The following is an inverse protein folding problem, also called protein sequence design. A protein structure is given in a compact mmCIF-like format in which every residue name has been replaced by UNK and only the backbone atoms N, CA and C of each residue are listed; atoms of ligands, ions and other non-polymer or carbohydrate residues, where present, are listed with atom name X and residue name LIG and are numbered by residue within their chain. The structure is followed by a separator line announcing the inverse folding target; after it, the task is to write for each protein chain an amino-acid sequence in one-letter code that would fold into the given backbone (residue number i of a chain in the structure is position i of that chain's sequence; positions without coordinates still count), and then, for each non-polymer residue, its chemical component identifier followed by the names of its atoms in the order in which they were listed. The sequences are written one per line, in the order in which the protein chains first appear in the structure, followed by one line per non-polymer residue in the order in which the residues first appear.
data_IF_884266373401
#
_entry.id   IF_884266373401
#
_cell.length_a   1.000
_cell.length_b   1.000
_cell.length_c   1.000
_cell.angle_alpha   90.00
_cell.angle_beta   90.00
_cell.angle_gamma   90.00
#
_symmetry.space_group_name_H-M   'P 1'
#
loop_
_entity.id
_entity.type
_entity.pdbx_description
1 polymer ?
#
# COMPACT_ATOMS: atom_id res chain seq x y z
N UNK A 1 -12.19 -19.05 -16.93
CA UNK A 1 -13.00 -19.13 -15.78
C UNK A 1 -11.85 -16.99 -15.65
N UNK A 2 -12.70 -16.32 -14.50
CA UNK A 2 -12.19 -15.50 -14.20
C UNK A 2 -12.07 -15.53 -12.92
N UNK A 3 -10.62 -15.23 -12.17
CA UNK A 3 -10.26 -15.20 -10.93
C UNK A 3 -10.98 -14.03 -10.19
N UNK A 4 -11.51 -14.19 -9.07
CA UNK A 4 -12.35 -13.54 -8.07
C UNK A 4 -11.39 -13.29 -7.07
N UNK A 5 -11.28 -12.08 -5.85
CA UNK A 5 -10.70 -12.25 -4.68
C UNK A 5 -11.19 -11.41 -3.53
N UNK A 6 -11.70 -11.48 -2.21
CA UNK A 6 -12.38 -11.04 -1.62
C UNK A 6 -11.03 -10.22 -0.63
N UNK A 7 -10.14 -10.99 -0.15
CA UNK A 7 -9.06 -10.55 0.43
C UNK A 7 -8.70 -9.28 0.54
N UNK A 8 -8.40 -8.65 1.45
CA UNK A 8 -7.83 -7.05 1.37
C UNK A 8 -6.68 -6.88 2.62
N UNK A 9 -5.69 -5.53 2.16
CA UNK A 9 -5.08 -5.32 3.07
C UNK A 9 -5.32 -3.90 3.81
N UNK A 10 -5.55 -4.20 4.93
CA UNK A 10 -5.51 -2.02 5.19
C UNK A 10 -4.46 -1.53 5.13
N UNK A 11 -4.58 -0.60 4.54
CA UNK A 11 -3.70 0.17 4.78
C UNK A 11 -4.40 2.43 4.40
N UNK A 12 -3.29 2.67 4.92
CA UNK A 12 -3.38 4.48 4.77
C UNK A 12 -4.01 5.22 3.16
N UNK A 13 -4.58 5.73 3.13
CA UNK A 13 -5.31 6.06 1.67
C UNK A 13 -4.19 6.68 0.55
N UNK A 14 -3.34 7.57 1.73
CA UNK A 14 -2.41 8.38 0.77
C UNK A 14 -1.04 7.14 0.27
N UNK A 15 -0.98 6.45 1.13
CA UNK A 15 -0.04 5.02 0.92
C UNK A 15 -0.43 4.29 -0.24
N UNK A 16 -1.69 4.02 -0.77
CA UNK A 16 -2.49 3.00 -1.34
C UNK A 16 -2.19 4.24 -2.77
N UNK A 17 -2.67 5.58 -2.60
CA UNK A 17 -2.68 5.84 -3.46
C UNK A 17 -0.87 6.29 -4.14
N UNK A 18 -0.27 6.32 -3.54
CA UNK A 18 0.82 6.73 -3.96
C UNK A 18 1.64 5.54 -4.65
N UNK A 19 1.34 3.85 -3.93
CA UNK A 19 1.35 2.71 -4.85
C UNK A 19 0.69 2.78 -6.03
N UNK A 20 -0.59 3.03 -6.42
CA UNK A 20 -1.29 3.23 -7.08
C UNK A 20 -1.20 3.87 -8.55
N UNK A 21 -0.13 5.05 -7.57
CA UNK A 21 0.12 5.97 -8.79
C UNK A 21 1.96 6.35 -9.74
N UNK A 22 2.55 5.01 -8.23
CA UNK A 22 4.00 4.78 -9.07
C UNK A 22 4.55 5.47 -8.62
N UNK A 23 4.86 6.19 -7.22
CA UNK A 23 5.38 7.04 -5.97
C UNK A 23 5.88 6.18 -4.86
N UNK A 24 4.98 5.13 -4.78
CA UNK A 24 5.80 4.23 -3.67
C UNK A 24 5.47 2.66 -4.84
N UNK A 25 6.52 1.64 -3.90
CA UNK A 25 6.47 0.39 -4.25
C UNK A 25 6.62 -0.84 -3.33
N UNK A 26 6.92 -0.43 -2.36
CA UNK A 26 7.61 -0.98 -0.71
C UNK A 26 6.32 -0.87 -0.15
N UNK A 27 5.90 -2.13 1.64
CA UNK A 27 5.57 -1.28 2.25
C UNK A 27 6.77 -2.06 3.53
N UNK A 28 6.76 -1.43 4.22
CA UNK A 28 7.34 -1.78 5.41
C UNK A 28 7.00 -2.39 6.57
N UNK A 29 6.93 -3.49 6.74
CA UNK A 29 6.51 -4.17 7.91
C UNK A 29 7.46 -4.83 9.45
N UNK A 30 7.02 -4.97 10.31
CA UNK A 30 7.66 -5.72 11.56
C UNK A 30 7.80 -7.03 11.11
N UNK A 31 6.77 -7.95 10.22
CA UNK A 31 6.53 -9.40 10.34
C UNK A 31 6.49 -9.49 8.43
N UNK A 32 6.58 -10.75 8.41
CA UNK A 32 6.67 -11.35 7.03
C UNK A 32 4.84 -11.72 6.77
N UNK A 33 4.39 -12.23 5.25
CA UNK A 33 3.27 -12.85 5.16
C UNK A 33 3.37 -13.76 4.50
N UNK A 34 2.55 -14.84 4.35
CA UNK A 34 2.23 -15.81 3.45
C UNK A 34 0.94 -15.53 2.44
N UNK A 35 0.46 -14.33 2.72
CA UNK A 35 -0.94 -14.10 1.65
C UNK A 35 0.13 -12.79 0.89
N UNK A 36 0.31 -13.72 -0.40
CA UNK A 36 0.81 -13.03 -1.28
C UNK A 36 0.22 -12.01 -2.76
N UNK A 37 -1.21 -11.96 -2.18
CA UNK A 37 -2.14 -11.25 -2.89
C UNK A 37 -3.46 -10.59 -2.22
N UNK A 38 -3.70 -9.71 -2.46
CA UNK A 38 -4.99 -8.53 -2.03
C UNK A 38 -5.37 -7.24 -2.45
N UNK A 39 -6.22 -6.90 -2.40
CA UNK A 39 -6.95 -5.44 -2.45
C UNK A 39 -6.27 -4.48 -1.33
N UNK A 40 -5.99 -3.06 -2.24
CA UNK A 40 -5.61 -2.28 -1.35
C UNK A 40 -7.00 -1.41 -0.72
N UNK A 41 -7.02 -1.84 0.29
CA UNK A 41 -8.26 -1.29 1.17
C UNK A 41 -7.94 0.09 2.62
N UNK A 42 -8.93 1.18 1.89
CA UNK A 42 -8.31 2.58 2.51
C UNK A 42 -8.55 2.74 3.76
N UNK A 43 -7.92 3.05 4.55
CA UNK A 43 -7.95 3.27 6.46
C UNK A 43 -7.79 5.00 5.96
N UNK A 44 -8.45 5.78 7.17
CA UNK A 44 -8.73 7.12 7.57
C UNK A 44 -8.10 7.62 8.41
N UNK A 45 -7.91 6.67 9.49
CA UNK A 45 -8.18 7.21 10.95
C UNK A 45 -6.71 8.09 10.97
N UNK A 46 -5.53 8.09 10.10
CA UNK A 46 -4.27 8.01 10.30
C UNK A 46 -4.42 10.17 9.96
N UNK A 47 -5.74 10.27 9.30
CA UNK A 47 -5.90 11.66 8.59
C UNK A 47 -6.74 12.05 9.98
N UNK A 48 -7.11 11.99 10.58
CA UNK A 48 -7.60 12.40 11.93
C UNK A 48 -6.72 13.31 12.88
N UNK A 49 -5.58 12.59 12.57
CA UNK A 49 -4.58 12.97 13.77
C UNK A 49 -4.13 14.62 13.00
N UNK A 50 -3.98 15.80 13.57
CA UNK A 50 -3.51 16.99 13.24
C UNK A 50 -1.78 16.73 12.85
N UNK A 51 -1.15 16.02 13.03
CA UNK A 51 0.41 15.96 12.61
C UNK A 51 0.55 15.28 11.49
N UNK A 52 -0.54 14.32 10.97
CA UNK A 52 -0.44 13.46 10.23
C UNK A 52 0.82 13.77 9.31
N UNK A 53 0.76 15.40 8.49
CA UNK A 53 1.45 15.07 6.89
C UNK A 53 2.85 14.63 7.83
N UNK A 54 3.35 14.64 9.36
CA UNK A 54 4.88 14.54 9.43
C UNK A 54 5.20 13.63 9.51
N UNK A 55 4.53 12.54 9.32
CA UNK A 55 4.76 10.93 8.75
C UNK A 55 5.89 11.03 7.27
N UNK A 56 5.17 12.05 6.62
CA UNK A 56 5.59 12.04 5.02
C UNK A 56 6.91 13.12 4.94
N UNK A 57 7.31 12.39 3.75
CA UNK A 57 8.28 13.17 2.90
C UNK A 57 7.98 14.48 2.59
N UNK A 58 8.90 15.81 2.54
CA UNK A 58 8.28 16.62 2.25
C UNK A 58 7.67 17.03 0.80
N UNK A 59 8.61 16.49 -0.01
CA UNK A 59 8.04 16.25 -1.45
C UNK A 59 7.02 16.24 -1.54
N UNK A 60 6.28 14.80 -0.52
CA UNK A 60 5.12 14.33 -0.91
C UNK A 60 3.72 14.89 -0.10
N UNK A 61 4.18 15.93 0.78
CA UNK A 61 2.49 16.45 1.87
C UNK A 61 1.47 16.81 1.16
N UNK A 62 1.90 17.66 -0.47
CA UNK A 62 0.68 17.74 -1.23
C UNK A 62 -0.06 16.81 -1.76
N UNK A 63 0.72 15.85 -2.20
CA UNK A 63 -0.15 14.52 -2.32
C UNK A 63 -1.02 13.79 -1.52
N UNK A 64 -0.42 14.15 -0.44
CA UNK A 64 -1.01 13.52 0.56
C UNK A 64 -1.88 14.29 1.22
N UNK A 65 -1.93 15.43 0.96
CA UNK A 65 -3.05 16.39 1.65
C UNK A 65 -4.55 15.97 0.54
N UNK A 66 -3.74 15.72 -0.36
CA UNK A 66 -4.66 15.70 -1.91
C UNK A 66 -5.63 14.14 -1.69
N UNK A 67 -4.90 13.28 -1.39
CA UNK A 67 -4.91 11.90 -1.01
C UNK A 67 -5.51 11.55 0.18
N UNK A 68 -5.52 12.15 0.90
CA UNK A 68 -5.10 11.83 2.85
C UNK A 68 -6.92 11.01 3.18
N UNK A 69 -8.05 11.32 2.47
CA UNK A 69 -9.29 10.19 2.44
C UNK A 69 -9.43 10.06 0.90
N UNK A 70 -9.90 8.03 0.77
CA UNK A 70 -10.56 8.12 -0.19
C UNK A 70 -11.99 8.41 -0.86
N UNK A 71 -12.25 8.34 -1.95
CA UNK A 71 -13.88 8.64 -2.43
C UNK A 71 -14.66 7.58 -1.64
N UNK A 72 -16.22 7.90 -1.46
CA UNK A 72 -16.89 7.25 -0.61
C UNK A 72 -18.38 7.32 -1.59
N UNK A 73 -19.25 6.31 -1.22
CA UNK A 73 -20.35 6.31 -1.88
C UNK A 73 -21.40 5.92 -0.70
N UNK A 74 -21.99 6.07 0.13
CA UNK A 74 -22.35 6.31 0.86
C UNK A 74 -21.79 5.87 2.63
N UNK A 75 -21.71 4.43 2.95
CA UNK A 75 -20.93 3.74 3.60
C UNK A 75 -19.87 2.89 3.21
N UNK A 76 -19.60 2.62 1.61
CA UNK A 76 -18.61 1.90 1.22
C UNK A 76 -17.26 2.67 0.67
N UNK A 77 -16.33 2.13 0.56
CA UNK A 77 -15.28 2.68 -0.17
C UNK A 77 -14.49 2.61 -1.31
N UNK A 78 -13.66 3.30 -1.93
CA UNK A 78 -13.24 2.89 -3.54
C UNK A 78 -12.13 1.91 -2.95
N UNK A 79 -12.39 0.96 -3.83
CA UNK A 79 -11.23 0.26 -3.96
C UNK A 79 -10.90 0.18 -5.06
N UNK A 80 -9.13 0.79 -5.87
CA UNK A 80 -9.23 0.57 -7.00
C UNK A 80 -7.95 -0.29 -7.48
N UNK A 81 -7.02 -0.75 -6.29
CA UNK A 81 -5.90 -1.40 -6.51
C UNK A 81 -5.87 -3.01 -6.23
N UNK A 82 -5.41 -4.11 -6.84
CA UNK A 82 -5.16 -5.01 -6.46
C UNK A 82 -3.35 -5.21 -6.84
N UNK A 83 -2.82 -5.69 -4.99
CA UNK A 83 -1.05 -5.73 -5.68
C UNK A 83 -1.11 -7.87 -5.18
N UNK A 84 0.23 -8.01 -6.03
CA UNK A 84 0.85 -8.97 -5.26
C UNK A 84 2.56 -8.91 -4.71
N UNK A 85 2.62 -9.50 -3.99
CA UNK A 85 3.55 -9.58 -2.60
C UNK A 85 4.88 -10.39 -3.80
N UNK A 86 5.80 -9.78 -4.30
CA UNK A 86 7.06 -9.85 -5.63
C UNK A 86 7.90 -10.58 -4.99
N UNK A 87 8.15 -10.13 -3.51
CA UNK A 87 9.80 -10.43 -2.81
C UNK A 87 9.37 -9.90 -1.59
N UNK A 88 10.26 -10.48 -0.03
CA UNK A 88 9.89 -9.71 0.55
C UNK A 88 11.60 -10.10 1.28
N UNK A 89 12.45 -8.82 1.56
CA UNK A 89 13.54 -8.97 2.01
C UNK A 89 13.65 -8.54 3.63
N UNK A 90 14.78 -8.80 4.40
CA UNK A 90 14.69 -8.20 5.28
C UNK A 90 16.00 -7.09 5.64
N UNK A 91 15.49 -6.38 6.43
CA UNK A 91 16.75 -5.25 6.28
C UNK A 91 16.83 -4.76 7.94
N UNK A 92 17.87 -4.67 8.51
CA UNK A 92 17.82 -3.83 10.06
C UNK A 92 17.48 -2.62 10.10
N UNK A 93 16.86 -2.51 11.21
CA UNK A 93 16.63 -0.93 11.03
C UNK A 93 17.37 0.21 10.66
N UNK A 94 18.56 0.14 10.99
CA UNK A 94 19.77 1.71 10.79
C UNK A 94 20.06 1.42 9.26
N UNK A 95 19.49 -0.03 8.07
CA UNK A 95 19.52 0.06 7.21
C UNK A 95 18.47 0.75 5.89
N UNK A 96 17.55 1.26 6.75
CA UNK A 96 16.40 1.41 6.38
C UNK A 96 16.21 3.11 5.06
N UNK A 97 17.45 3.46 5.74
CA UNK A 97 17.94 5.20 4.76
C UNK A 97 17.17 4.54 3.05
N UNK A 98 18.33 4.00 2.67
CA UNK A 98 18.18 2.95 1.54
C UNK A 98 17.17 2.84 0.89
N UNK A 99 16.06 2.94 1.53
CA UNK A 99 14.60 2.49 1.20
C UNK A 99 13.51 4.31 0.79
N UNK A 100 14.53 4.86 1.16
CA UNK A 100 13.76 6.14 0.96
C UNK A 100 12.69 6.77 -0.40
N UNK A 101 13.61 6.35 -1.62
CA UNK A 101 13.32 6.24 -2.98
C UNK A 101 11.98 5.50 -3.44
N UNK A 102 11.72 4.32 -2.33
CA UNK A 102 10.97 3.65 -2.64
C UNK A 102 9.44 3.03 -2.17
N UNK A 103 9.20 4.62 -1.61
CA UNK A 103 7.93 5.01 -0.25
C UNK A 103 8.37 6.32 -0.06
N UNK A 104 7.17 7.08 0.52
CA UNK A 104 6.77 8.11 0.56
C UNK A 104 6.76 8.97 2.07
N UNK A 105 7.11 7.93 3.43
CA UNK A 105 6.84 8.00 4.39
C UNK A 105 8.40 8.45 4.69
N UNK A 106 8.65 9.74 6.01
CA UNK A 106 9.99 10.07 6.47
C UNK A 106 10.62 8.83 7.11
N UNK A 107 12.16 8.75 7.09
CA UNK A 107 12.80 7.73 7.92
C UNK A 107 12.30 7.97 8.92
N UNK A 108 12.22 8.66 10.03
CA UNK A 108 12.06 9.09 11.43
C UNK A 108 10.92 7.90 11.79
N UNK A 109 9.52 8.65 10.97
CA UNK A 109 8.40 7.78 11.21
C UNK A 109 8.73 6.31 10.85
N UNK A 110 9.12 5.67 9.55
CA UNK A 110 9.33 4.25 9.73
C UNK A 110 10.36 3.51 11.03
N UNK A 111 11.12 4.81 11.43
CA UNK A 111 12.30 3.96 12.55
C UNK A 111 11.23 3.95 13.65
N UNK A 112 10.36 4.79 13.77
CA UNK A 112 9.57 4.78 15.37
C UNK A 112 8.40 4.18 15.19
N UNK A 113 8.12 3.49 13.83
CA UNK A 113 7.52 2.33 13.53
C UNK A 113 7.66 0.63 14.07
N UNK A 114 9.08 0.83 13.46
CA UNK A 114 10.03 -0.25 13.73
C UNK A 114 10.06 -0.80 14.41
N UNK A 115 11.11 0.43 15.92
CA UNK A 115 11.66 0.35 17.07
C UNK A 115 12.53 -0.27 16.96
N UNK A 116 12.68 -1.64 18.01
CA UNK A 116 13.73 -2.26 17.52
C UNK A 116 13.70 -3.30 16.69
N UNK A 117 12.56 -3.35 16.61
CA UNK A 117 12.28 -4.74 14.98
C UNK A 117 12.92 -5.06 13.47
N UNK A 118 13.04 -5.36 13.33
CA UNK A 118 13.74 -5.79 11.65
C UNK A 118 12.78 -5.03 10.55
N UNK A 119 13.17 -4.84 9.66
CA UNK A 119 11.72 -4.54 8.77
C UNK A 119 11.87 -5.85 7.62
N UNK A 120 10.82 -6.07 7.64
CA UNK A 120 10.49 -6.35 6.60
C UNK A 120 10.00 -6.06 5.05
N UNK A 121 10.32 -5.97 4.24
CA UNK A 121 10.44 -5.09 3.03
C UNK A 121 9.92 -5.75 1.96
N UNK A 122 8.73 -5.93 2.14
CA UNK A 122 7.20 -6.02 1.24
C UNK A 122 7.59 -5.94 -0.25
N UNK A 123 7.77 -5.90 -1.06
CA UNK A 123 8.33 -5.43 -2.91
C UNK A 123 6.72 -5.46 -3.47
N UNK A 124 5.03 -5.02 -3.62
CA UNK A 124 4.88 -5.22 -4.17
C UNK A 124 4.58 -4.54 -5.80
N UNK A 125 4.08 -5.80 -6.79
CA UNK A 125 3.68 -4.80 -7.57
C UNK A 125 1.95 -4.94 -7.52
N UNK A 126 1.65 -3.81 -8.23
CA UNK A 126 0.58 -2.87 -8.10
C UNK A 126 0.00 -2.57 -9.64
N UNK A 127 -1.20 -2.97 -9.84
CA UNK A 127 -2.28 -3.30 -10.75
C UNK A 127 -3.54 -2.55 -10.50
N UNK A 128 -3.44 -1.74 -11.89
CA UNK A 128 -5.18 -0.99 -11.36
C UNK A 128 -6.13 -1.88 -11.63
N UNK A 129 -7.39 -1.99 -11.10
CA UNK A 129 -8.86 -2.70 -11.57
C UNK A 129 -9.20 -1.80 -12.60
N UNK A 130 -9.73 -2.93 -13.75
CA UNK A 130 -10.65 -2.75 -14.53
C UNK A 130 -11.53 -1.52 -14.15
N UNK A 131 -12.32 -1.72 -13.12
CA UNK A 131 -13.67 -0.73 -12.78
C UNK A 131 -13.44 -0.41 -11.04
N UNK A 132 -13.45 0.39 -10.80
CA UNK A 132 -13.33 0.88 -9.19
C UNK A 132 -14.57 0.45 -8.54
N UNK A 133 -13.91 -0.28 -7.33
CA UNK A 133 -15.50 -0.82 -6.92
C UNK A 133 -15.52 -0.09 -5.33
N UNK A 134 -16.77 0.22 -5.42
CA UNK A 134 -17.05 0.29 -4.10
C UNK A 134 -17.81 -0.42 -2.93
N UNK A 135 -16.68 -0.67 -1.76
CA UNK A 135 -16.93 -1.86 -1.10
C UNK A 135 -17.21 -1.33 0.62
N UNK A 136 -17.56 -2.17 1.09
CA UNK A 136 -17.17 -2.41 2.60
C UNK A 136 -16.07 -3.93 2.88
N UNK A 137 -15.68 -3.95 4.44
CA UNK A 137 -15.05 -5.00 4.55
C UNK A 137 -15.11 -5.27 6.08
N UNK A 138 -14.93 -6.64 6.07
CA UNK A 138 -15.05 -7.30 7.69
C UNK A 138 -14.15 -6.75 8.77
N UNK A 139 -14.21 -7.12 10.21
CA UNK A 139 -13.37 -6.61 10.73
C UNK A 139 -12.05 -7.41 10.49
N UNK A 140 -10.92 -6.03 10.59
CA UNK A 140 -9.42 -6.90 10.85
C UNK A 140 -8.30 -5.37 11.11
N UNK A 141 -7.60 -6.17 11.34
CA UNK A 141 -6.08 -5.51 12.30
C UNK A 141 -5.51 -4.64 10.44
N UNK A 142 -4.59 -5.98 9.76
CA UNK A 142 -4.30 -6.08 8.94
C UNK A 142 -4.66 -6.55 7.95
N UNK A 143 -5.72 -7.63 7.53
CA UNK A 143 -5.74 -8.09 6.49
C UNK A 143 -7.37 -8.40 6.78
N UNK A 144 -8.11 -7.95 5.66
CA UNK A 144 -10.01 -8.06 6.16
C UNK A 144 -10.64 -9.28 4.94
N UNK A 145 -11.62 -9.09 5.20
CA UNK A 145 -12.53 -9.52 3.20
C UNK A 145 -13.34 -8.53 3.15
N UNK A 146 -13.43 -8.15 1.64
CA UNK A 146 -14.47 -7.12 1.14
C UNK A 146 -15.58 -8.27 0.89
N UNK A 147 -16.95 -7.17 0.68
CA UNK A 147 -18.17 -8.00 1.23
C UNK A 147 -18.31 -8.53 -0.86
N UNK A 148 -17.77 -8.29 -1.34
CA UNK A 148 -18.21 -8.66 -2.69
C UNK A 148 -16.64 -9.33 -3.09
N UNK A 149 -17.22 -10.58 -4.18
CA UNK A 149 -15.88 -10.73 -4.79
C UNK A 149 -15.32 -10.09 -6.11
N UNK A 150 -14.46 -9.72 -6.34
CA UNK A 150 -14.08 -8.94 -7.15
C UNK A 150 -13.18 -9.54 -8.38
N UNK A 151 -13.74 -9.09 -9.45
CA UNK A 151 -12.84 -9.95 -10.60
C UNK A 151 -11.46 -9.64 -11.35
N UNK A 152 -10.53 -10.16 -11.25
CA UNK A 152 -9.27 -9.48 -11.83
C UNK A 152 -8.89 -10.08 -13.27
N UNK A 153 -9.79 -9.33 -13.87
CA UNK A 153 -9.65 -9.49 -15.12
C UNK A 153 -9.28 -7.93 -15.59
N UNK A 154 -8.63 -7.59 -16.87
CA UNK A 154 -7.96 -6.76 -17.29
C UNK A 154 -7.50 -5.81 -16.30
N UNK A 155 -6.79 -6.44 -15.91
CA UNK A 155 -5.46 -5.45 -14.95
C UNK A 155 -4.39 -4.71 -15.41
N UNK A 156 -4.30 -3.72 -15.13
CA UNK A 156 -3.26 -2.54 -15.50
C UNK A 156 -2.31 -2.68 -14.91
N UNK A 157 -1.19 -2.69 -14.56
CA UNK A 157 0.31 -2.88 -14.07
C UNK A 157 0.44 -1.57 -13.75
N UNK A 158 0.62 -0.91 -12.86
CA UNK A 158 1.16 0.75 -12.48
C UNK A 158 2.51 0.58 -13.28
N UNK A 159 3.62 0.32 -13.17
CA UNK A 159 4.58 0.09 -13.12
C UNK A 159 5.00 -0.93 -14.64
N UNK A 160 5.51 -0.71 -15.92
CA UNK A 160 6.06 -1.60 -16.83
C UNK A 160 7.08 -2.71 -15.96
N UNK A 161 7.09 -3.13 -16.96
CA UNK A 161 8.40 -4.72 -17.01
C UNK A 161 9.54 -4.32 -16.14
N UNK A 162 10.21 -3.43 -17.05
CA UNK A 162 11.06 -2.79 -16.99
C UNK A 162 11.27 -1.83 -15.40
N UNK A 163 10.55 -0.86 -15.39
CA UNK A 163 10.33 -0.20 -14.04
C UNK A 163 10.48 -1.28 -13.00
N UNK A 164 9.60 -2.07 -13.03
CA UNK A 164 9.96 -3.00 -11.77
C UNK A 164 10.89 -3.62 -11.68
N UNK A 165 11.59 -4.37 -12.64
CA UNK A 165 12.82 -4.86 -12.59
C UNK A 165 13.58 -4.32 -12.16
N UNK A 166 14.14 -3.08 -12.01
CA UNK A 166 14.71 -1.90 -11.48
C UNK A 166 14.38 -1.69 -10.58
N UNK A 167 13.18 -1.32 -9.70
CA UNK A 167 13.20 -1.11 -8.43
C UNK A 167 13.68 -2.41 -7.75
N UNK A 168 13.31 -3.63 -8.11
CA UNK A 168 13.86 -5.47 -7.81
C UNK A 168 15.38 -4.99 -7.25
N UNK A 169 16.04 -4.68 -8.52
CA UNK A 169 17.15 -4.62 -8.46
C UNK A 169 18.37 -3.21 -7.38
N UNK A 170 17.57 -2.60 -7.63
CA UNK A 170 17.58 -0.85 -6.43
C UNK A 170 17.16 -1.49 -5.09
N UNK A 171 16.58 -2.62 -4.79
CA UNK A 171 16.55 -2.70 -3.11
C UNK A 171 17.67 -3.29 -2.25
#
# INVERSE_FOLDING_TARGET
MVETITKSLNEWNATIEALGQGKQSILIRKYSTTINEFLLFPTVSYALKDNYLDSFQEEYKDFVRENALPNKDDSRFEVKYYAKVEKIIEKSASRIGSLNDYHIWTRDHVKSYLGNSKAQVWVLRVYELDKPQYLNRTRGMKYANVDKEVKLDNLKPVLSDSEFESILKGI
#
